data_IF_207159982244
#
_entry.id   IF_207159982244
#
_cell.length_a   1.000
_cell.length_b   1.000
_cell.length_c   1.000
_cell.angle_alpha   90.00
_cell.angle_beta   90.00
_cell.angle_gamma   90.00
#
_symmetry.space_group_name_H-M   'P 1'
#
loop_
_entity.id
_entity.type
_entity.pdbx_description
1 polymer ?
#
# COMPACT_ATOMS: atom_id res chain seq x y z
N UNK A 1 46.95 11.61 23.36
CA UNK A 1 46.84 10.96 21.55
C UNK A 1 45.74 9.83 21.82
N UNK A 2 44.56 9.63 21.11
CA UNK A 2 43.52 8.65 21.21
C UNK A 2 43.52 8.28 19.91
N UNK A 3 43.88 6.56 19.74
CA UNK A 3 44.04 5.78 18.77
C UNK A 3 42.79 5.48 18.85
N UNK A 4 41.67 5.44 17.85
CA UNK A 4 40.30 4.70 17.61
C UNK A 4 40.74 3.57 17.24
N UNK A 5 40.22 2.68 17.68
CA UNK A 5 39.68 1.17 17.45
C UNK A 5 39.59 0.50 16.17
N UNK A 6 40.46 0.53 15.21
CA UNK A 6 40.16 -0.19 13.61
C UNK A 6 39.43 -1.12 13.44
N UNK A 7 38.44 -1.58 14.72
CA UNK A 7 37.36 -2.31 14.40
C UNK A 7 36.27 -1.40 14.08
N UNK A 8 35.59 -0.52 14.46
CA UNK A 8 34.57 0.29 13.57
C UNK A 8 34.73 0.29 12.05
N UNK A 9 35.95 0.62 11.65
CA UNK A 9 35.72 1.00 10.23
C UNK A 9 35.71 -0.40 9.31
N UNK A 10 35.81 -1.60 9.79
CA UNK A 10 35.91 -3.14 9.59
C UNK A 10 34.29 -3.35 9.04
N UNK A 11 33.22 -3.22 10.26
CA UNK A 11 31.61 -3.02 10.41
C UNK A 11 30.93 -2.71 9.48
N UNK A 12 31.31 -1.79 9.25
CA UNK A 12 30.32 -0.39 8.25
C UNK A 12 30.45 -0.93 6.59
N UNK A 13 31.54 -2.03 6.17
CA UNK A 13 32.41 -2.64 5.10
C UNK A 13 30.93 -4.01 4.75
N UNK A 14 30.39 -4.51 5.42
CA UNK A 14 29.56 -5.44 5.07
C UNK A 14 28.10 -5.58 5.35
N UNK A 15 27.30 -4.72 5.18
CA UNK A 15 25.91 -4.31 5.15
C UNK A 15 25.36 -3.76 4.18
N UNK A 16 25.99 -3.52 2.79
CA UNK A 16 25.84 -3.31 1.43
C UNK A 16 26.20 -4.40 1.03
N UNK A 17 25.00 -5.47 0.81
CA UNK A 17 25.44 -6.20 -0.39
C UNK A 17 25.27 -5.75 -1.58
N UNK A 18 26.52 -6.30 -2.43
CA UNK A 18 27.08 -5.42 -3.82
C UNK A 18 25.78 -5.58 -4.88
N UNK A 19 25.34 -3.79 -4.76
CA UNK A 19 24.83 -3.81 -5.37
C UNK A 19 24.58 -4.56 -6.89
N UNK A 20 26.18 -4.76 -7.58
CA UNK A 20 26.20 -4.71 -8.83
C UNK A 20 25.89 -6.98 -8.74
N UNK A 21 25.38 -7.25 -7.56
CA UNK A 21 24.93 -8.64 -8.18
C UNK A 21 23.78 -9.49 -7.65
N UNK A 22 22.79 -8.18 -7.39
CA UNK A 22 21.32 -8.44 -7.20
C UNK A 22 20.85 -8.58 -9.06
N UNK A 23 20.10 -9.72 -9.05
CA UNK A 23 19.90 -10.55 -10.83
C UNK A 23 18.79 -9.37 -10.45
N UNK A 24 18.36 -8.84 -12.07
CA UNK A 24 17.05 -7.94 -12.17
C UNK A 24 15.75 -8.82 -11.68
N UNK A 25 15.44 -10.16 -11.59
CA UNK A 25 14.54 -10.67 -11.13
C UNK A 25 14.20 -10.39 -9.46
N UNK A 26 15.69 -10.48 -8.67
CA UNK A 26 15.83 -10.09 -7.10
C UNK A 26 14.85 -8.69 -7.09
N UNK A 27 15.59 -7.72 -7.72
CA UNK A 27 14.94 -6.25 -7.93
C UNK A 27 13.24 -6.53 -7.86
N UNK A 28 12.91 -7.21 -8.88
CA UNK A 28 11.74 -6.79 -9.55
C UNK A 28 10.55 -7.86 -7.55
N UNK A 29 11.10 -9.03 -7.83
CA UNK A 29 10.12 -9.96 -7.03
C UNK A 29 10.57 -9.68 -5.59
N UNK A 30 11.99 -9.45 -4.95
CA UNK A 30 12.15 -9.75 -3.32
C UNK A 30 11.59 -8.28 -2.59
N UNK A 31 11.14 -8.66 -1.90
CA UNK A 31 10.81 -7.33 -0.72
C UNK A 31 11.93 -7.09 -0.26
N UNK A 32 12.09 -5.24 -0.53
CA UNK A 32 13.04 -4.95 -0.02
C UNK A 32 12.58 -4.20 1.16
N UNK A 33 11.83 -4.08 1.63
CA UNK A 33 11.66 -3.77 3.04
C UNK A 33 10.42 -4.93 3.88
N UNK A 34 10.88 -5.42 5.26
CA UNK A 34 10.04 -6.21 5.89
C UNK A 34 9.74 -5.56 7.32
N UNK A 35 9.02 -5.31 7.63
CA UNK A 35 8.89 -5.09 9.07
C UNK A 35 9.42 -6.48 10.03
N UNK A 36 9.89 -5.79 10.96
CA UNK A 36 10.63 -6.75 12.39
C UNK A 36 11.06 -5.77 13.02
N UNK A 37 9.71 -6.45 14.56
CA UNK A 37 9.81 -5.77 15.85
C UNK A 37 10.71 -5.40 16.47
N UNK A 38 12.05 -6.49 15.93
CA UNK A 38 13.30 -6.19 16.93
C UNK A 38 14.19 -5.73 16.21
N UNK A 39 14.20 -5.28 14.73
CA UNK A 39 14.90 -3.75 14.32
C UNK A 39 14.77 -2.74 14.10
N UNK A 40 12.76 -2.98 14.02
CA UNK A 40 12.00 -1.24 14.21
C UNK A 40 12.50 -0.28 14.45
N UNK A 41 12.80 0.85 13.60
CA UNK A 41 13.02 2.41 14.17
C UNK A 41 11.65 3.10 14.32
N UNK A 42 11.61 4.32 14.98
CA UNK A 42 10.21 4.89 14.77
C UNK A 42 9.51 5.02 14.17
N UNK A 43 10.66 5.21 12.57
CA UNK A 43 9.88 5.28 11.79
C UNK A 43 9.24 4.41 10.65
N UNK A 44 10.06 2.72 11.04
CA UNK A 44 9.24 1.93 10.69
C UNK A 44 7.68 1.40 11.20
N UNK A 45 7.65 2.11 12.41
CA UNK A 45 6.48 1.94 13.33
C UNK A 45 5.49 2.94 12.87
N UNK A 46 5.54 4.13 12.37
CA UNK A 46 4.87 4.83 12.28
C UNK A 46 4.28 4.93 10.43
N UNK A 47 5.25 4.10 9.54
CA UNK A 47 5.35 3.38 8.68
C UNK A 47 4.14 2.75 8.83
N UNK A 48 3.89 1.49 9.12
CA UNK A 48 3.14 0.31 9.65
C UNK A 48 1.98 0.47 9.76
N UNK A 49 1.85 1.58 11.13
CA UNK A 49 0.39 2.08 11.56
C UNK A 49 -0.04 3.26 10.79
N UNK A 50 0.88 4.18 9.35
CA UNK A 50 0.09 4.56 8.83
C UNK A 50 -0.79 3.76 7.89
N UNK A 51 -0.01 2.52 7.13
CA UNK A 51 -0.60 1.71 6.49
C UNK A 51 -2.16 1.27 6.96
N UNK A 52 -1.80 0.82 7.99
CA UNK A 52 -3.02 0.57 9.34
C UNK A 52 -4.19 1.67 9.27
N UNK A 53 -4.01 1.87 9.11
CA UNK A 53 -4.93 3.38 9.37
C UNK A 53 -5.63 3.88 7.74
N UNK A 54 -4.45 3.48 7.03
CA UNK A 54 -4.99 4.06 5.56
C UNK A 54 -5.79 2.84 5.01
N UNK A 55 -5.64 1.39 5.47
CA UNK A 55 -6.53 0.40 5.42
C UNK A 55 -7.82 0.66 5.91
N UNK A 56 -7.49 0.91 7.42
CA UNK A 56 -8.98 1.35 8.32
C UNK A 56 -9.98 2.11 7.40
N UNK A 57 -9.61 3.48 6.68
CA UNK A 57 -10.26 4.16 6.06
C UNK A 57 -10.91 3.60 4.83
N UNK A 58 -9.94 2.93 4.41
CA UNK A 58 -10.41 2.63 2.94
C UNK A 58 -11.99 1.21 2.95
N UNK A 59 -11.34 0.69 3.86
CA UNK A 59 -12.93 -0.24 4.36
C UNK A 59 -14.06 0.38 4.72
N UNK A 60 -13.61 1.26 5.79
CA UNK A 60 -14.87 2.83 6.29
C UNK A 60 -15.16 2.65 4.81
N UNK A 61 -14.48 3.00 3.58
CA UNK A 61 -15.24 3.92 2.92
C UNK A 61 -16.06 2.52 1.51
N UNK A 62 -15.45 1.43 1.68
CA UNK A 62 -16.01 0.07 0.78
C UNK A 62 -17.50 -0.24 1.75
N UNK A 63 -17.25 -0.14 3.07
CA UNK A 63 -19.14 -0.12 3.83
C UNK A 63 -20.03 1.13 3.21
N UNK A 64 -19.49 2.60 3.43
CA UNK A 64 -20.37 3.32 2.91
C UNK A 64 -20.99 2.92 1.45
N UNK A 65 -20.17 2.55 0.67
CA UNK A 65 -20.49 2.11 -0.48
C UNK A 65 -21.52 1.47 -0.86
N UNK A 66 -21.47 0.24 -0.12
CA UNK A 66 -22.26 -0.77 0.45
C UNK A 66 -23.83 -0.72 1.16
N UNK A 67 -23.28 0.26 1.88
CA UNK A 67 -24.47 0.51 2.84
C UNK A 67 -25.29 1.47 2.08
N UNK A 68 -24.87 2.23 0.83
CA UNK A 68 -25.17 3.17 0.05
C UNK A 68 -26.10 1.81 -1.24
N UNK A 69 -25.23 1.14 -1.78
CA UNK A 69 -26.36 0.11 -2.76
C UNK A 69 -27.11 -0.56 -2.23
N UNK A 70 -27.21 -1.13 -1.43
CA UNK A 70 -28.10 -1.91 0.06
C UNK A 70 -29.81 -1.41 0.23
N UNK A 71 -29.71 0.20 0.03
CA UNK A 71 -30.85 1.40 0.18
C UNK A 71 -31.17 1.64 -1.20
N UNK A 72 -29.98 1.43 -1.97
CA UNK A 72 -30.90 1.92 -3.18
C UNK A 72 -30.87 1.18 -4.79
N UNK A 73 -29.73 0.12 -4.57
CA UNK A 73 -29.84 -0.88 -5.40
C UNK A 73 -29.48 -0.33 -7.07
N UNK A 74 -28.75 0.79 -7.23
CA UNK A 74 -29.35 1.14 -8.54
C UNK A 74 -28.12 0.73 -9.83
N UNK A 75 -27.03 -0.17 -9.17
CA UNK A 75 -25.82 -0.61 -10.05
C UNK A 75 -25.19 -1.43 -9.49
N UNK A 76 -24.86 -2.53 -10.06
CA UNK A 76 -23.87 -3.96 -9.64
C UNK A 76 -22.40 -3.41 -9.50
N UNK A 77 -22.51 -2.11 -10.54
CA UNK A 77 -21.35 -1.62 -10.34
C UNK A 77 -20.43 -0.37 -8.89
N UNK A 78 -21.71 -0.83 -7.93
CA UNK A 78 -21.43 -0.31 -6.57
C UNK A 78 -20.90 -1.34 -6.06
N UNK A 79 -21.23 -2.47 -6.16
CA UNK A 79 -20.25 -3.75 -5.61
C UNK A 79 -19.14 -3.73 -6.42
N UNK A 80 -18.85 -3.86 -7.05
CA UNK A 80 -17.18 -3.64 -8.18
C UNK A 80 -16.80 -2.79 -7.28
N UNK A 81 -16.98 -1.28 -7.06
CA UNK A 81 -16.36 0.02 -6.32
C UNK A 81 -15.81 -0.05 -4.92
N UNK A 82 -16.80 -1.12 -3.93
CA UNK A 82 -16.74 -1.18 -2.90
C UNK A 82 -15.74 -2.71 -2.69
N UNK A 83 -15.91 -3.67 -4.04
CA UNK A 83 -14.74 -4.30 -3.57
C UNK A 83 -13.33 -4.05 -4.01
N UNK A 84 -13.27 -2.98 -4.78
CA UNK A 84 -12.07 -2.19 -5.24
C UNK A 84 -11.50 -1.76 -3.74
N UNK A 85 -12.15 -0.66 -3.23
CA UNK A 85 -12.23 -0.08 -1.98
C UNK A 85 -11.70 -1.33 -1.17
N UNK A 86 -12.00 -2.45 -1.04
CA UNK A 86 -11.92 -3.69 0.08
C UNK A 86 -10.27 -3.80 -0.50
N UNK A 87 -9.85 -4.59 -2.26
CA UNK A 87 -8.73 -4.65 -2.18
C UNK A 87 -7.69 -3.52 -2.08
N UNK A 88 -8.01 -2.16 -2.17
CA UNK A 88 -6.86 -1.54 -2.27
C UNK A 88 -6.19 -1.45 -0.58
N UNK A 89 -7.48 -1.25 0.77
CA UNK A 89 -7.24 -1.39 1.82
C UNK A 89 -6.58 -2.67 2.53
N UNK A 90 -6.56 -3.78 1.49
CA UNK A 90 -6.00 -5.27 1.55
C UNK A 90 -3.98 -4.66 1.04
N UNK A 91 -3.80 -4.02 0.03
CA UNK A 91 -2.86 -3.81 -0.15
C UNK A 91 -1.88 -2.84 0.79
N UNK A 92 -2.54 -1.99 1.59
CA UNK A 92 -2.11 -1.45 2.68
C UNK A 92 -1.57 -2.08 3.96
N UNK A 93 -2.98 -3.03 4.47
CA UNK A 93 -2.25 -3.98 5.26
C UNK A 93 -1.45 -4.92 4.54
N UNK A 94 -1.15 -5.32 3.74
CA UNK A 94 0.13 -6.05 3.52
C UNK A 94 1.26 -5.31 3.10
N UNK A 95 1.57 -3.76 2.54
CA UNK A 95 2.30 -2.99 3.04
C UNK A 95 2.54 -2.47 4.53
N UNK A 96 1.94 -2.75 5.31
CA UNK A 96 2.26 -2.82 6.56
C UNK A 96 3.41 -3.97 7.45
N UNK A 97 3.54 -5.21 6.13
CA UNK A 97 4.46 -5.50 7.16
C UNK A 97 5.67 -6.24 6.04
N UNK A 98 5.59 -5.99 4.54
CA UNK A 98 6.53 -5.95 3.41
C UNK A 98 6.16 -5.21 2.09
N UNK A 99 7.13 -4.72 1.79
CA UNK A 99 7.22 -4.07 0.39
C UNK A 99 7.93 -4.61 -0.31
N UNK A 100 7.20 -4.86 -1.68
CA UNK A 100 7.86 -5.60 -3.13
C UNK A 100 6.90 -4.50 -4.34
N UNK A 101 8.20 -4.39 -5.24
CA UNK A 101 7.47 -4.14 -6.17
C UNK A 101 6.35 -4.69 -7.13
N UNK A 102 5.72 -6.17 -7.10
CA UNK A 102 4.75 -6.34 -7.34
C UNK A 102 3.11 -5.74 -6.51
N UNK A 103 3.53 -5.93 -5.49
CA UNK A 103 2.59 -4.87 -4.02
C UNK A 103 2.20 -3.45 -4.86
N UNK A 104 3.41 -2.76 -5.48
CA UNK A 104 3.10 -1.46 -6.27
C UNK A 104 2.40 -1.74 -7.43
N UNK A 105 2.87 -2.43 -7.95
CA UNK A 105 2.19 -2.78 -9.49
C UNK A 105 0.84 -3.21 -9.16
N UNK A 106 0.24 -4.00 -8.04
CA UNK A 106 -0.84 -4.54 -7.77
C UNK A 106 -1.89 -3.49 -7.15
N UNK A 107 -0.96 -2.69 -6.17
CA UNK A 107 -2.10 -1.67 -5.83
C UNK A 107 -2.01 -0.13 -6.63
N UNK A 108 -1.21 -0.08 -7.88
CA UNK A 108 -1.35 1.17 -8.76
C UNK A 108 -2.31 0.31 -9.60
N UNK A 109 -2.43 -0.86 -9.81
CA UNK A 109 -3.60 -1.67 -11.15
C UNK A 109 -5.09 -1.39 -10.45
N UNK A 110 -4.99 -1.28 -8.83
CA UNK A 110 -6.68 -1.41 -8.31
C UNK A 110 -6.91 0.03 -7.98
N UNK A 111 -5.85 1.15 -7.67
CA UNK A 111 -6.05 2.30 -7.52
C UNK A 111 -6.98 2.99 -9.12
N UNK A 112 -5.79 2.34 -10.38
CA UNK A 112 -6.52 2.67 -11.48
C UNK A 112 -8.10 2.32 -12.15
N UNK A 113 -7.83 0.97 -11.63
CA UNK A 113 -9.26 0.62 -11.15
C UNK A 113 -10.42 1.59 -10.69
N UNK A 114 -10.02 1.70 -9.52
CA UNK A 114 -11.24 2.50 -8.09
C UNK A 114 -11.44 3.95 -9.20
N UNK A 115 -10.57 4.44 -9.47
CA UNK A 115 -10.41 5.95 -10.25
C UNK A 115 -11.39 5.76 -11.78
N UNK A 116 -11.47 4.83 -12.26
CA UNK A 116 -12.05 4.04 -13.48
C UNK A 116 -13.12 4.21 -12.92
N UNK A 117 -13.69 3.69 -12.14
CA UNK A 117 -15.34 3.19 -11.60
C UNK A 117 -15.89 4.49 -10.85
N UNK A 118 -14.74 5.34 -10.14
CA UNK A 118 -15.46 6.45 -9.57
C UNK A 118 -15.73 7.20 -10.92
N UNK A 119 -15.09 7.30 -11.93
CA UNK A 119 -15.31 8.45 -12.86
C UNK A 119 -16.62 7.97 -13.80
N UNK A 120 -16.47 6.39 -14.05
CA UNK A 120 -18.07 5.88 -14.62
C UNK A 120 -19.17 6.24 -13.70
N UNK A 121 -19.15 5.87 -12.31
CA UNK A 121 -20.12 5.57 -11.42
C UNK A 121 -20.88 7.43 -11.37
N UNK A 122 -19.84 8.16 -11.19
CA UNK A 122 -20.34 9.71 -10.88
C UNK A 122 -20.72 10.29 -12.69
N UNK A 123 -20.46 9.90 -13.64
CA UNK A 123 -20.71 10.44 -14.94
C UNK A 123 -22.68 9.88 -15.28
N UNK A 124 -22.48 8.66 -14.95
CA UNK A 124 -23.82 7.75 -15.28
C UNK A 124 -24.91 7.37 -14.28
N UNK A 125 -24.43 7.78 -13.14
CA UNK A 125 -25.84 7.21 -12.30
C UNK A 125 -25.64 8.47 -10.56
N UNK A 126 -24.87 9.41 -11.27
CA UNK A 126 -24.74 10.58 -10.26
C UNK A 126 -23.88 12.03 -11.06
N UNK A 127 -24.83 12.17 -11.64
CA UNK A 127 -24.58 13.60 -12.42
C UNK A 127 -24.79 14.87 -11.50
N UNK A 128 -25.59 14.89 -9.98
CA UNK A 128 -25.82 15.80 -9.81
C UNK A 128 -25.04 15.86 -8.22
N UNK A 129 -23.73 14.80 -8.39
CA UNK A 129 -23.33 15.00 -6.60
C UNK A 129 -21.82 15.69 -7.16
N UNK A 130 -21.91 16.25 -8.27
CA UNK A 130 -20.42 17.30 -8.35
C UNK A 130 -20.05 18.81 -7.48
N UNK A 131 -21.04 18.62 -6.87
CA UNK A 131 -20.95 19.68 -5.61
C UNK A 131 -19.96 18.93 -4.55
N UNK A 132 -19.01 19.45 -4.32
CA UNK A 132 -18.40 20.20 -3.04
C UNK A 132 -16.46 19.08 -3.10
#
# INVERSE_FOLDING_TARGET
MHTLPLSIAVTLRSRVPDLATRDLRSWLLDPWWIWDAATAGPGDIAYRWFNLAEAGAWFVFATLVLARWSRNRRSGLEIAYALAFIAFGLTDVRESWEQSAPLFAVKGGVLAFLLTLRWFLHRRHYPESRLL
#
